data_IF_806492070390
#
_entry.id   IF_806492070390
#
_cell.length_a   1.000
_cell.length_b   1.000
_cell.length_c   1.000
_cell.angle_alpha   90.00
_cell.angle_beta   90.00
_cell.angle_gamma   90.00
#
_symmetry.space_group_name_H-M   'P 1'
#
loop_
_entity.id
_entity.type
_entity.pdbx_description
1 polymer ?
#
# COMPACT_ATOMS: atom_id res chain seq x y z
N UNK A 1 -20.56 12.66 -13.66
CA UNK A 1 -19.67 12.23 -13.49
C UNK A 1 -18.92 12.00 -14.41
N UNK A 2 -17.14 11.92 -14.30
CA UNK A 2 -16.29 11.28 -15.09
C UNK A 2 -14.71 11.58 -14.16
N UNK A 3 -14.85 12.46 -13.75
CA UNK A 3 -13.34 12.95 -13.27
C UNK A 3 -13.38 12.36 -11.89
N UNK A 4 -12.51 11.72 -11.25
CA UNK A 4 -11.86 11.59 -9.99
C UNK A 4 -11.44 12.76 -8.93
N UNK A 5 -10.75 13.57 -9.54
CA UNK A 5 -10.30 14.84 -9.40
C UNK A 5 -11.08 15.61 -9.01
N UNK A 6 -11.16 16.67 -8.38
CA UNK A 6 -11.86 17.35 -7.70
C UNK A 6 -11.54 18.94 -8.66
N UNK A 7 -12.70 19.37 -9.55
CA UNK A 7 -12.31 20.48 -10.25
C UNK A 7 -12.34 22.07 -9.89
N UNK A 8 -12.76 22.22 -8.89
CA UNK A 8 -12.54 23.69 -8.05
C UNK A 8 -12.64 23.49 -7.20
N UNK A 9 -10.73 23.37 -6.55
CA UNK A 9 -10.91 23.24 -5.17
C UNK A 9 -10.46 24.46 -4.44
N UNK A 10 -11.26 24.62 -3.54
CA UNK A 10 -10.83 26.21 -3.06
C UNK A 10 -10.12 26.65 -2.79
N UNK A 11 -8.72 25.60 -1.94
CA UNK A 11 -7.51 25.71 -1.29
C UNK A 11 -6.55 25.32 -2.37
N UNK A 12 -5.01 25.88 -2.00
CA UNK A 12 -3.91 24.59 -2.31
C UNK A 12 -3.98 23.39 -1.95
N UNK A 13 -4.20 23.68 -0.41
CA UNK A 13 -4.28 22.32 0.48
C UNK A 13 -5.20 22.40 1.29
N UNK A 14 -5.53 21.65 2.10
CA UNK A 14 -6.63 21.20 3.46
C UNK A 14 -6.13 21.07 4.60
N UNK A 15 -4.84 20.45 4.83
CA UNK A 15 -4.21 20.21 5.87
C UNK A 15 -2.58 19.82 5.62
N UNK A 16 -2.04 20.28 7.03
CA UNK A 16 -0.23 19.65 7.19
C UNK A 16 0.12 19.19 8.32
N UNK A 17 0.24 18.34 7.94
CA UNK A 17 0.67 17.75 9.51
C UNK A 17 1.88 16.80 9.83
N UNK A 18 2.70 16.92 10.59
CA UNK A 18 3.89 16.08 11.35
C UNK A 18 3.73 15.24 11.86
N UNK A 19 3.82 13.59 11.96
CA UNK A 19 3.62 12.52 12.35
C UNK A 19 4.79 11.66 12.70
N UNK A 20 5.11 11.64 13.87
CA UNK A 20 5.90 10.71 14.70
C UNK A 20 5.49 9.25 14.13
N UNK A 21 6.72 8.94 14.41
CA UNK A 21 7.00 7.15 14.20
C UNK A 21 6.17 6.77 15.66
N UNK A 22 5.21 5.65 15.60
CA UNK A 22 4.77 4.71 17.08
C UNK A 22 6.11 4.21 17.73
N UNK A 23 6.24 5.04 19.03
CA UNK A 23 7.26 4.13 19.79
C UNK A 23 7.28 2.75 20.39
N UNK A 24 8.17 1.89 20.79
CA UNK A 24 7.86 0.44 21.00
C UNK A 24 6.91 0.18 22.32
N UNK A 25 5.94 0.93 22.45
CA UNK A 25 4.69 0.69 23.65
C UNK A 25 3.45 1.14 22.96
N UNK A 26 3.24 2.21 21.83
CA UNK A 26 2.38 2.75 21.36
C UNK A 26 1.91 2.10 19.96
N UNK A 27 0.88 1.81 19.42
CA UNK A 27 0.69 0.65 18.68
C UNK A 27 0.03 1.75 17.55
N UNK A 28 0.19 3.24 17.31
CA UNK A 28 -0.36 4.22 16.71
C UNK A 28 0.47 5.66 16.14
N UNK A 29 0.86 6.15 14.90
CA UNK A 29 1.64 6.96 14.88
C UNK A 29 0.81 8.26 15.61
N UNK A 30 1.44 9.15 15.92
CA UNK A 30 0.74 10.44 16.47
C UNK A 30 0.97 11.49 15.76
N UNK A 31 0.43 13.14 16.03
CA UNK A 31 0.64 14.64 15.43
C UNK A 31 1.64 14.80 16.40
N UNK A 32 2.54 15.16 15.89
CA UNK A 32 3.18 16.27 16.32
C UNK A 32 3.08 17.41 15.99
N UNK A 33 2.24 18.30 15.09
CA UNK A 33 1.94 19.32 14.61
C UNK A 33 0.70 19.55 13.55
N UNK A 34 -0.73 20.63 13.37
CA UNK A 34 -0.86 20.38 12.24
C UNK A 34 -1.53 21.93 11.77
N UNK A 35 -1.46 21.76 10.47
CA UNK A 35 -2.10 23.62 10.35
C UNK A 35 -2.91 23.35 9.35
N UNK A 36 -4.35 23.57 9.22
CA UNK A 36 -4.77 24.75 10.04
C UNK A 36 -4.63 23.92 11.78
N UNK A 37 -4.68 24.86 12.83
CA UNK A 37 -4.74 24.17 13.62
C UNK A 37 -6.48 23.76 14.63
N UNK A 38 -7.19 24.48 13.72
CA UNK A 38 -8.68 24.45 14.30
C UNK A 38 -8.87 22.99 13.00
N UNK A 39 -8.48 22.61 12.61
CA UNK A 39 -8.91 21.67 11.56
C UNK A 39 -9.79 20.21 11.72
N UNK A 40 -11.05 20.47 12.15
CA UNK A 40 -12.05 19.65 12.45
C UNK A 40 -12.66 18.30 12.34
N UNK A 41 -12.15 18.02 11.39
CA UNK A 41 -12.31 16.28 11.04
C UNK A 41 -11.04 15.41 11.65
N UNK A 42 -11.47 14.75 12.39
CA UNK A 42 -10.69 13.98 13.40
C UNK A 42 -10.65 12.55 12.49
N UNK A 43 -11.46 12.22 11.57
CA UNK A 43 -11.22 10.90 10.93
C UNK A 43 -10.62 11.07 9.95
N UNK A 44 -10.01 12.08 9.18
CA UNK A 44 -9.26 12.25 7.97
C UNK A 44 -7.83 12.40 8.79
N UNK A 45 -7.63 13.00 9.93
CA UNK A 45 -6.68 13.08 11.04
C UNK A 45 -5.98 11.46 11.43
N UNK A 46 -6.78 11.16 11.90
CA UNK A 46 -6.68 9.34 11.99
C UNK A 46 -6.21 8.73 10.63
N UNK A 47 -6.93 8.70 9.94
CA UNK A 47 -6.53 7.92 8.43
C UNK A 47 -5.07 8.71 8.09
N UNK A 48 -4.66 9.95 7.83
CA UNK A 48 -3.80 10.42 7.51
C UNK A 48 -2.62 9.83 8.34
N UNK A 49 -2.68 9.65 9.45
CA UNK A 49 -1.77 9.14 10.45
C UNK A 49 -1.60 7.49 10.03
N UNK A 50 -2.46 7.33 9.82
CA UNK A 50 -2.28 5.95 9.34
C UNK A 50 -1.98 5.11 7.80
N UNK A 51 -1.88 6.32 7.19
CA UNK A 51 -1.46 6.03 5.65
C UNK A 51 0.13 6.49 5.36
N UNK A 52 0.21 8.04 6.69
CA UNK A 52 1.85 8.06 6.43
C UNK A 52 2.64 7.08 7.04
N UNK A 53 2.23 5.86 7.90
CA UNK A 53 2.62 4.93 8.44
C UNK A 53 2.46 4.14 7.84
N UNK A 54 2.26 3.24 6.59
CA UNK A 54 1.35 2.28 6.13
C UNK A 54 1.93 0.94 6.02
N UNK A 55 3.22 0.69 6.55
CA UNK A 55 4.01 -0.38 7.24
C UNK A 55 5.39 -0.31 7.92
N UNK A 56 6.18 -1.19 8.46
CA UNK A 56 7.16 -1.40 9.24
C UNK A 56 8.16 -1.00 8.02
N UNK A 57 8.77 0.36 8.28
CA UNK A 57 9.65 0.83 7.20
C UNK A 57 10.73 1.68 7.81
N UNK A 58 12.32 0.66 7.64
CA UNK A 58 13.24 1.57 8.10
C UNK A 58 14.03 1.83 6.99
N UNK A 59 13.67 3.06 6.10
CA UNK A 59 13.87 4.30 5.32
C UNK A 59 15.66 4.34 5.71
N UNK A 60 16.65 4.40 5.23
CA UNK A 60 18.25 4.60 5.58
C UNK A 60 17.88 6.25 5.06
N UNK A 61 17.41 6.53 3.99
CA UNK A 61 17.34 7.71 2.82
C UNK A 61 15.93 8.48 3.04
N UNK A 62 15.87 9.66 2.86
CA UNK A 62 14.28 10.38 2.49
C UNK A 62 13.93 9.60 1.85
N UNK A 63 12.83 9.49 1.54
CA UNK A 63 11.57 8.70 0.96
C UNK A 63 10.50 9.77 0.87
N UNK A 64 9.89 10.08 -0.74
CA UNK A 64 8.34 10.50 -0.71
C UNK A 64 7.83 9.82 -1.68
N UNK A 65 6.62 9.94 -1.43
CA UNK A 65 5.34 8.82 -1.63
C UNK A 65 4.14 9.93 -1.41
N UNK A 66 2.84 9.36 -2.19
CA UNK A 66 2.04 9.89 -2.40
C UNK A 66 0.63 8.87 -1.98
N UNK A 67 -0.29 9.24 -1.00
CA UNK A 67 -1.44 7.95 -1.12
C UNK A 67 -2.83 8.45 -1.12
N UNK A 68 -3.53 8.11 -1.63
CA UNK A 68 -4.90 8.53 -1.90
C UNK A 68 -6.08 8.29 -0.81
N UNK A 69 -6.72 9.14 -0.49
CA UNK A 69 -8.43 8.82 0.14
C UNK A 69 -8.83 9.44 -0.87
N UNK A 70 -10.46 8.79 -1.06
CA UNK A 70 -11.26 9.12 -1.22
C UNK A 70 -12.57 9.57 -0.73
N UNK A 71 -13.11 10.44 -1.04
CA UNK A 71 -14.30 11.47 -0.32
C UNK A 71 -15.49 10.42 -0.30
N UNK A 72 -16.26 11.23 0.56
CA UNK A 72 -18.08 10.35 0.06
C UNK A 72 -18.45 10.85 -1.24
N UNK A 73 -17.78 11.96 -2.23
CA UNK A 73 -18.47 12.17 -3.82
C UNK A 73 -17.81 11.26 -4.37
N UNK A 74 -16.92 10.74 -3.72
CA UNK A 74 -15.89 9.88 -4.67
C UNK A 74 -14.82 10.38 -5.61
N UNK A 75 -14.16 11.35 -4.57
CA UNK A 75 -13.29 12.49 -5.36
C UNK A 75 -11.90 12.12 -4.56
N UNK A 76 -10.77 11.91 -5.27
CA UNK A 76 -9.45 11.90 -4.69
C UNK A 76 -9.25 13.24 -3.65
N UNK A 77 -8.62 12.72 -2.70
CA UNK A 77 -7.39 13.71 -1.56
C UNK A 77 -6.15 12.87 -1.66
N UNK A 78 -5.52 13.93 -1.96
CA UNK A 78 -3.95 12.89 -2.08
C UNK A 78 -2.97 13.72 -0.99
N UNK A 79 -2.47 12.92 -0.52
CA UNK A 79 -1.63 12.39 0.67
C UNK A 79 0.27 12.95 0.24
N UNK A 80 0.56 13.77 0.06
CA UNK A 80 1.80 13.89 -0.18
C UNK A 80 2.64 13.50 1.11
N UNK A 81 3.46 12.67 0.56
CA UNK A 81 4.23 12.70 2.44
C UNK A 81 5.56 12.35 2.33
N UNK A 82 6.46 12.82 3.16
CA UNK A 82 8.15 12.80 3.52
C UNK A 82 8.42 12.13 4.38
N UNK A 83 9.20 11.14 4.36
CA UNK A 83 9.91 10.44 5.63
C UNK A 83 11.30 11.05 5.78
N UNK A 84 11.27 11.29 6.73
CA UNK A 84 12.42 11.41 7.44
C UNK A 84 13.54 10.18 6.91
N UNK A 85 14.87 10.45 7.41
CA UNK A 85 15.35 9.65 7.47
C UNK A 85 15.92 8.66 8.98
N UNK A 86 15.56 7.23 8.42
CA UNK A 86 14.82 6.19 9.50
C UNK A 86 13.90 6.27 10.10
N UNK A 87 12.91 7.07 8.94
CA UNK A 87 11.54 7.20 9.00
C UNK A 87 11.04 7.15 10.70
N UNK A 88 11.55 8.32 11.35
CA UNK A 88 11.10 8.58 12.23
C UNK A 88 10.66 9.25 12.42
N UNK A 89 9.88 10.30 11.54
CA UNK A 89 9.00 11.21 11.25
C UNK A 89 8.62 11.72 9.98
N UNK A 90 7.28 11.91 9.62
CA UNK A 90 6.69 11.95 8.82
C UNK A 90 6.24 13.14 8.46
N UNK A 91 6.38 14.19 7.45
CA UNK A 91 5.48 15.04 7.25
C UNK A 91 4.11 14.81 5.79
N UNK A 92 3.74 15.63 5.72
CA UNK A 92 2.38 15.16 5.14
C UNK A 92 1.70 16.49 4.51
N UNK A 93 1.35 16.64 3.73
CA UNK A 93 0.15 17.68 3.01
C UNK A 93 -0.40 16.86 2.58
N UNK A 94 -2.21 17.32 2.66
CA UNK A 94 -3.07 16.90 1.66
C UNK A 94 -3.76 17.91 0.99
N UNK A 95 -4.31 17.51 -0.23
CA UNK A 95 -4.34 18.00 -1.52
C UNK A 95 -5.23 17.45 -1.95
N UNK A 96 -6.56 18.21 -2.68
CA UNK A 96 -6.95 17.83 -4.32
C UNK A 96 -6.45 17.95 -5.33
N UNK A 97 -5.55 18.88 -5.41
CA UNK A 97 -4.62 19.16 -6.41
C UNK A 97 -3.26 18.27 -6.56
N UNK A 98 -3.33 17.69 -7.61
CA UNK A 98 -2.62 16.33 -7.80
C UNK A 98 -0.83 17.16 -8.43
N UNK A 99 -0.45 18.24 -7.54
CA UNK A 99 0.71 18.85 -7.84
C UNK A 99 1.78 18.15 -7.25
N UNK A 100 2.06 17.21 -7.81
CA UNK A 100 3.56 16.19 -7.35
C UNK A 100 4.61 16.83 -6.90
N UNK A 101 5.43 17.25 -8.08
CA UNK A 101 6.57 17.84 -7.96
C UNK A 101 6.33 19.22 -7.04
N UNK A 102 5.45 20.46 -6.98
CA UNK A 102 5.53 21.10 -5.91
C UNK A 102 5.37 20.94 -4.70
N UNK A 103 4.59 19.94 -4.21
CA UNK A 103 4.25 19.58 -2.48
C UNK A 103 5.36 18.92 -2.48
N UNK A 104 6.26 18.26 -2.80
CA UNK A 104 7.48 17.49 -2.49
C UNK A 104 8.73 18.87 -2.41
N UNK A 105 8.97 19.63 -3.34
CA UNK A 105 9.52 20.26 -3.00
C UNK A 105 9.26 21.73 -1.63
N UNK A 106 7.94 21.77 -1.66
CA UNK A 106 7.53 22.69 -0.77
C UNK A 106 7.53 21.42 0.71
N UNK A 107 7.27 20.11 1.13
CA UNK A 107 7.96 19.24 1.96
C UNK A 107 9.29 19.02 2.44
N UNK A 108 10.27 19.27 1.52
CA UNK A 108 11.78 19.40 1.47
C UNK A 108 12.10 21.39 2.14
N UNK A 109 11.53 21.96 1.56
CA UNK A 109 11.74 23.09 2.21
C UNK A 109 11.68 23.48 3.90
N UNK A 110 10.07 22.87 3.86
CA UNK A 110 9.54 22.82 5.22
C UNK A 110 10.15 22.03 6.25
N UNK A 111 10.86 20.63 5.78
CA UNK A 111 11.83 19.85 6.91
C UNK A 111 13.00 20.85 6.52
N UNK A 112 13.54 21.40 5.50
CA UNK A 112 14.93 22.08 5.84
C UNK A 112 14.73 23.35 7.36
N UNK A 113 13.66 24.07 7.08
CA UNK A 113 13.12 24.90 8.54
C UNK A 113 13.31 24.55 9.39
N UNK A 114 12.46 22.92 9.31
CA UNK A 114 11.78 22.37 10.95
C UNK A 114 13.62 22.02 11.40
N UNK A 115 14.50 21.70 10.65
CA UNK A 115 15.91 21.36 10.54
C UNK A 115 16.53 22.76 11.16
N UNK A 116 16.17 24.05 11.39
CA UNK A 116 17.01 24.94 11.83
C UNK A 116 16.15 25.74 12.75
N UNK A 117 15.18 24.94 13.33
CA UNK A 117 13.95 25.20 14.74
C UNK A 117 13.67 26.52 14.22
N UNK A 118 13.18 27.32 13.32
CA UNK A 118 12.18 28.17 12.97
C UNK A 118 10.67 28.09 12.98
N UNK A 119 9.99 27.69 14.31
CA UNK A 119 9.19 27.42 13.80
C UNK A 119 7.86 28.88 13.42
N UNK A 120 7.87 29.64 13.68
CA UNK A 120 7.09 30.54 13.11
C UNK A 120 7.05 31.19 12.11
N UNK A 121 8.41 30.42 11.10
CA UNK A 121 8.34 30.46 9.39
C UNK A 121 7.43 29.98 8.80
N UNK A 122 7.57 28.50 9.53
CA UNK A 122 6.80 27.19 8.85
C UNK A 122 5.09 27.65 8.93
N UNK A 123 4.94 28.16 10.24
CA UNK A 123 3.29 28.41 10.82
C UNK A 123 3.03 30.03 9.20
N UNK A 124 3.92 30.57 9.46
CA UNK A 124 3.72 32.08 8.18
C UNK A 124 3.78 31.46 7.03
N UNK A 125 4.57 30.79 5.93
CA UNK A 125 4.39 29.75 5.12
C UNK A 125 2.97 29.24 4.86
N UNK A 126 2.65 27.97 5.64
CA UNK A 126 1.75 27.43 5.51
C UNK A 126 0.46 28.69 5.36
N UNK A 127 0.56 29.51 6.19
CA UNK A 127 -0.56 30.77 6.15
C UNK A 127 -0.46 31.29 4.57
N UNK A 128 0.27 31.59 4.43
CA UNK A 128 0.54 32.25 2.82
C UNK A 128 0.27 31.43 2.02
N UNK A 129 0.78 30.72 2.16
CA UNK A 129 0.22 29.05 0.90
C UNK A 129 -1.45 28.68 1.10
N UNK A 130 -1.55 28.59 2.18
CA UNK A 130 -3.30 28.00 2.56
C UNK A 130 -4.31 29.31 2.53
N UNK A 131 -3.91 30.97 2.50
CA UNK A 131 -4.91 31.53 2.40
C UNK A 131 -5.09 31.91 0.80
N UNK A 132 -3.73 31.80 0.10
CA UNK A 132 -3.34 32.21 -1.30
C UNK A 132 -4.24 30.85 -2.41
N UNK A 133 -5.58 31.97 -2.84
CA UNK A 133 -6.81 31.44 -4.20
C UNK A 133 -5.85 30.00 -5.18
N UNK A 134 -6.75 29.15 -5.23
CA UNK A 134 -5.98 28.48 -6.73
C UNK A 134 -5.62 29.21 -7.68
N UNK A 135 -4.15 28.84 -8.22
CA UNK A 135 -3.75 30.00 -9.53
C UNK A 135 -4.07 29.16 -10.35
N UNK A 136 -4.33 29.90 -11.30
CA UNK A 136 -4.73 29.46 -12.83
C UNK A 136 -3.73 29.08 -13.40
N UNK A 137 -3.72 27.36 -14.27
CA UNK A 137 -2.56 26.86 -14.93
C UNK A 137 -1.36 27.72 -15.48
N UNK A 138 -0.25 27.64 -15.36
CA UNK A 138 0.11 28.07 -15.72
C UNK A 138 1.29 29.59 -15.30
N UNK A 139 0.11 30.39 -14.13
CA UNK A 139 0.59 30.77 -13.04
C UNK A 139 1.53 31.13 -12.36
N UNK A 140 2.02 31.99 -12.50
CA UNK A 140 3.62 31.68 -10.88
C UNK A 140 2.93 32.13 -9.44
N UNK A 141 3.25 31.76 -8.84
CA UNK A 141 2.49 31.65 -7.23
C UNK A 141 4.40 31.90 -6.53
N UNK A 142 4.46 32.90 -6.22
CA UNK A 142 5.23 33.51 -5.08
C UNK A 142 4.88 33.77 -3.34
N UNK A 143 4.97 32.42 -2.84
CA UNK A 143 4.45 32.16 -0.98
C UNK A 143 5.72 33.07 -0.21
N UNK A 144 5.58 34.68 -0.14
CA UNK A 144 6.46 35.06 0.35
C UNK A 144 5.87 35.33 2.01
N UNK A 145 7.24 34.98 3.18
CA UNK A 145 7.63 35.44 3.78
C UNK A 145 7.00 37.20 3.86
N UNK A 146 6.85 37.87 4.61
CA UNK A 146 7.40 39.77 4.28
C UNK A 146 8.52 39.79 5.36
N UNK A 147 8.88 38.70 6.09
CA UNK A 147 9.96 39.59 6.88
C UNK A 147 11.11 38.13 6.37
N UNK A 148 11.08 37.27 5.65
CA UNK A 148 12.47 36.39 5.53
C UNK A 148 12.95 36.71 3.39
N UNK A 149 14.12 36.63 3.05
CA UNK A 149 14.81 37.14 2.10
C UNK A 149 14.37 35.70 0.77
N UNK A 150 14.08 34.35 1.43
CA UNK A 150 13.87 33.02 0.96
C UNK A 150 12.39 33.00 0.34
N UNK A 151 12.11 32.96 -1.05
CA UNK A 151 10.91 33.03 -1.64
C UNK A 151 10.45 31.53 -1.68
N UNK A 152 9.02 30.86 -1.53
CA UNK A 152 9.08 29.92 -1.86
C UNK A 152 8.11 30.18 -3.53
N UNK A 153 8.91 29.41 -4.55
CA UNK A 153 7.87 30.38 -5.96
C UNK A 153 7.62 29.02 -6.78
N UNK A 154 6.92 28.81 -7.48
CA UNK A 154 6.47 27.45 -8.39
C UNK A 154 5.28 28.03 -9.01
N UNK A 155 5.06 27.93 -10.31
CA UNK A 155 4.19 27.56 -11.68
C UNK A 155 3.11 26.24 -11.26
N UNK A 156 1.69 26.77 -11.51
CA UNK A 156 0.70 26.20 -11.33
C UNK A 156 0.71 24.92 -12.65
N UNK A 157 0.93 23.84 -12.78
CA UNK A 157 0.74 23.10 -13.42
C UNK A 157 -0.32 22.68 -14.20
N UNK A 158 -0.29 22.58 -15.44
CA UNK A 158 -1.68 22.63 -16.43
C UNK A 158 -1.88 21.39 -16.56
N UNK A 159 -3.35 20.98 -16.07
CA UNK A 159 -3.77 19.55 -16.26
C UNK A 159 -4.00 19.35 -17.74
N UNK A 160 -4.11 20.03 -18.57
CA UNK A 160 -4.51 19.92 -20.24
C UNK A 160 -2.97 18.83 -20.72
N UNK A 161 -2.03 19.41 -20.44
CA UNK A 161 -0.78 18.92 -21.00
C UNK A 161 0.15 17.28 -20.90
N UNK A 162 0.18 16.99 -21.63
CA UNK A 162 0.91 15.16 -21.15
C UNK A 162 1.87 15.46 -20.09
N UNK A 163 2.01 14.13 -19.28
CA UNK A 163 3.26 13.92 -18.05
C UNK A 163 4.37 13.68 -19.06
N UNK A 164 4.95 14.49 -19.05
CA UNK A 164 6.68 14.47 -19.78
C UNK A 164 7.33 14.12 -18.82
N UNK A 165 8.38 12.80 -19.22
CA UNK A 165 9.73 12.48 -18.86
C UNK A 165 10.81 13.08 -19.43
N UNK A 166 11.71 14.00 -18.11
CA UNK A 166 11.83 13.42 -16.80
C UNK A 166 10.98 14.55 -15.90
N UNK A 167 10.47 15.23 -16.39
CA UNK A 167 10.07 16.31 -15.18
C UNK A 167 8.58 16.02 -14.37
N UNK A 168 7.67 15.20 -14.71
CA UNK A 168 6.84 14.03 -14.15
C UNK A 168 7.37 12.75 -13.50
N UNK A 169 7.55 12.98 -11.76
CA UNK A 169 8.73 11.86 -11.18
C UNK A 169 7.84 10.70 -11.06
N UNK A 170 6.36 10.58 -11.37
CA UNK A 170 5.45 9.54 -11.17
C UNK A 170 5.77 8.56 -12.23
N UNK A 171 5.86 9.27 -13.63
CA UNK A 171 6.35 8.56 -14.86
C UNK A 171 7.56 7.90 -15.28
N UNK A 172 8.40 8.84 -14.38
CA UNK A 172 9.54 8.65 -14.54
C UNK A 172 10.31 7.74 -14.13
N UNK A 173 9.56 7.01 -12.37
CA UNK A 173 10.23 6.32 -11.63
C UNK A 173 9.38 5.11 -12.01
N UNK A 174 8.01 5.26 -13.02
CA UNK A 174 7.22 4.08 -12.94
C UNK A 174 7.95 3.45 -14.49
N UNK A 175 8.49 4.13 -15.54
CA UNK A 175 9.76 3.77 -16.28
C UNK A 175 10.82 3.11 -15.90
N UNK A 176 11.42 3.29 -15.50
CA UNK A 176 12.37 3.02 -14.75
C UNK A 176 12.22 1.96 -13.97
N UNK A 177 11.30 1.45 -13.19
CA UNK A 177 10.95 0.35 -12.39
C UNK A 177 10.71 -0.53 -12.94
N UNK A 178 9.41 -0.78 -14.22
CA UNK A 178 8.79 -1.44 -14.89
C UNK A 178 9.26 -1.78 -16.28
N UNK A 179 9.67 -2.87 -16.57
CA UNK A 179 9.92 -3.27 -17.95
C UNK A 179 8.71 -2.74 -19.38
N UNK A 180 9.02 -2.55 -20.54
CA UNK A 180 7.60 -2.66 -21.53
C UNK A 180 7.15 -3.53 -21.24
N UNK A 181 7.19 -5.09 -21.10
CA UNK A 181 6.38 -5.72 -21.29
C UNK A 181 5.68 -5.69 -20.31
N UNK A 182 5.68 -5.72 -18.82
CA UNK A 182 5.22 -5.42 -18.04
C UNK A 182 4.10 -4.45 -17.85
N UNK A 183 4.56 -3.08 -18.42
CA UNK A 183 3.69 -2.12 -18.69
C UNK A 183 3.14 -2.04 -19.47
N UNK A 184 3.00 -3.07 -20.75
CA UNK A 184 1.74 -3.99 -21.13
C UNK A 184 0.67 -3.98 -20.51
N UNK A 185 1.55 -5.30 -20.18
CA UNK A 185 0.22 -6.25 -18.88
C UNK A 185 -0.08 -5.02 -17.93
N UNK A 186 0.34 -4.46 -17.45
CA UNK A 186 -0.78 -3.40 -16.50
C UNK A 186 -1.61 -2.80 -16.86
N UNK A 187 -1.07 -1.80 -18.28
CA UNK A 187 -2.00 -1.22 -19.11
C UNK A 187 -3.38 -2.08 -19.94
N UNK A 188 -3.05 -3.03 -19.98
CA UNK A 188 -4.26 -4.01 -20.42
C UNK A 188 -5.03 -4.66 -19.71
N UNK A 189 -4.68 -5.24 -18.61
CA UNK A 189 -5.06 -5.53 -16.84
C UNK A 189 -6.05 -4.24 -16.53
N UNK A 190 -5.69 -3.33 -16.55
CA UNK A 190 -6.06 -1.76 -16.84
C UNK A 190 -7.51 -1.57 -17.43
N UNK A 191 -6.86 -1.89 -18.55
CA UNK A 191 -8.68 -1.65 -19.55
C UNK A 191 -9.78 -2.62 -19.68
N UNK A 192 -9.44 -4.21 -18.86
CA UNK A 192 -9.80 -5.15 -18.55
C UNK A 192 -10.62 -4.63 -17.07
N UNK A 193 -10.77 -3.98 -16.82
CA UNK A 193 -10.74 -3.82 -15.42
C UNK A 193 -10.54 -4.85 -14.50
N UNK A 194 -9.00 -5.46 -14.24
CA UNK A 194 -8.75 -6.47 -13.70
C UNK A 194 -8.21 -5.74 -12.13
N UNK A 195 -8.44 -6.98 -11.41
CA UNK A 195 -7.57 -6.91 -9.87
C UNK A 195 -5.97 -6.48 -9.90
N UNK A 196 -5.58 -5.45 -10.10
CA UNK A 196 -4.31 -5.37 -10.23
C UNK A 196 -3.29 -4.83 -9.03
N UNK A 197 -2.82 -5.31 -8.25
CA UNK A 197 -1.68 -5.63 -7.45
C UNK A 197 -0.45 -5.06 -7.88
N UNK A 198 -0.12 -4.34 -7.31
CA UNK A 198 1.83 -3.42 -7.75
C UNK A 198 2.24 -3.76 -6.11
N UNK A 199 3.40 -4.05 -6.07
CA UNK A 199 4.15 -4.30 -4.72
C UNK A 199 5.72 -4.05 -5.10
N UNK A 200 6.20 -3.11 -4.28
CA UNK A 200 7.65 -2.98 -3.86
C UNK A 200 8.52 -2.85 -2.83
N UNK A 201 9.77 -2.46 -2.15
CA UNK A 201 10.06 -2.37 -1.41
C UNK A 201 10.51 -0.86 -0.56
N UNK A 202 10.46 -0.38 -2.05
CA UNK A 202 10.18 1.48 -2.00
C UNK A 202 8.77 2.09 -1.75
N UNK A 203 8.01 2.70 -0.75
CA UNK A 203 7.56 3.79 -1.04
C UNK A 203 7.14 4.44 -2.05
N UNK A 204 7.81 5.33 -2.38
CA UNK A 204 8.21 5.94 -3.41
C UNK A 204 7.91 5.14 -4.81
N UNK A 205 8.50 4.37 -5.28
CA UNK A 205 8.57 3.60 -6.02
C UNK A 205 6.91 2.82 -6.29
N UNK A 206 6.74 2.50 -5.50
CA UNK A 206 5.16 1.85 -5.13
C UNK A 206 4.50 2.51 -5.63
N UNK A 207 3.88 4.22 -5.06
CA UNK A 207 2.90 5.06 -5.00
C UNK A 207 3.12 6.06 -6.63
N UNK A 208 4.72 5.73 -6.94
CA UNK A 208 4.81 6.20 -8.60
C UNK A 208 4.56 5.72 -9.67
N UNK A 209 4.49 4.09 -9.34
CA UNK A 209 4.36 3.53 -10.15
C UNK A 209 2.72 3.10 -10.44
N UNK A 210 1.75 2.89 -9.07
CA UNK A 210 0.63 2.97 -9.65
C UNK A 210 0.05 4.62 -10.35
N UNK A 211 0.50 5.20 -9.79
CA UNK A 211 0.11 7.36 -10.40
C UNK A 211 0.54 6.90 -11.97
N UNK A 212 1.96 6.44 -12.17
CA UNK A 212 2.09 6.65 -13.43
C UNK A 212 1.23 5.54 -14.29
N UNK A 213 1.10 4.01 -14.02
CA UNK A 213 -0.08 3.53 -14.60
C UNK A 213 -1.31 4.04 -15.01
N UNK A 214 -1.53 4.09 -13.70
CA UNK A 214 -3.20 5.20 -14.03
C UNK A 214 -3.08 6.81 -14.92
N UNK A 215 -1.85 7.11 -14.65
CA UNK A 215 -1.49 8.55 -15.89
C UNK A 215 -1.57 8.14 -17.35
N UNK A 216 -1.11 6.54 -17.82
CA UNK A 216 -1.08 6.56 -19.14
C UNK A 216 -2.54 5.80 -19.66
N UNK A 217 -3.70 5.89 -18.39
CA UNK A 217 -4.56 5.76 -18.98
C UNK A 217 -5.52 7.16 -19.60
N UNK A 218 -4.73 8.07 -19.43
CA UNK A 218 -4.78 9.61 -20.03
C UNK A 218 -4.02 9.74 -21.71
N UNK A 219 -4.61 10.42 -22.47
CA UNK A 219 -6.91 10.03 -22.12
C UNK A 219 -6.84 10.15 -23.84
N UNK A 220 -8.44 9.12 -23.52
CA UNK A 220 -9.31 8.32 -25.01
C UNK A 220 -9.83 9.99 -24.41
N UNK A 221 -9.98 11.32 -24.27
CA UNK A 221 -10.57 12.41 -24.21
C UNK A 221 -9.77 13.06 -25.88
N UNK A 222 -11.18 12.97 -26.57
CA UNK A 222 -11.63 13.97 -27.88
C UNK A 222 -12.27 15.29 -26.70
N UNK A 223 -11.06 16.40 -26.96
CA UNK A 223 -12.25 17.74 -26.41
C UNK A 223 -13.24 17.57 -28.23
N UNK A 224 -14.46 17.62 -28.47
CA UNK A 224 -15.45 18.25 -29.15
C UNK A 224 -14.48 19.23 -29.59
N UNK A 225 -14.47 19.74 -30.69
CA UNK A 225 -14.24 20.75 -31.36
C UNK A 225 -15.27 21.38 -31.69
N UNK A 226 -15.49 22.50 -30.62
CA UNK A 226 -16.57 23.42 -30.74
C UNK A 226 -16.33 24.08 -31.77
N UNK A 227 -16.53 24.25 -33.24
CA UNK A 227 -16.32 25.48 -34.47
C UNK A 227 -17.25 24.95 -35.08
N UNK A 228 -18.26 24.05 -35.42
CA UNK A 228 -19.08 23.31 -36.17
C UNK A 228 -20.67 23.14 -36.03
N UNK A 229 -21.35 24.39 -35.80
CA UNK A 229 -22.74 23.84 -35.28
C UNK A 229 -23.53 23.19 -36.57
N UNK A 230 -23.69 21.96 -36.39
CA UNK A 230 -24.69 21.20 -37.69
C UNK A 230 -24.39 19.41 -36.83
N UNK A 231 -25.08 18.98 -36.49
CA UNK A 231 -25.31 17.36 -35.92
C UNK A 231 -24.71 17.04 -34.46
N UNK A 232 -25.75 17.07 -33.47
CA UNK A 232 -25.60 17.41 -32.42
C UNK A 232 -26.04 15.99 -31.20
N UNK A 233 -25.90 14.41 -31.83
CA UNK A 233 -26.12 13.47 -31.47
C UNK A 233 -24.55 12.59 -31.37
N UNK A 234 -23.92 13.24 -30.19
CA UNK A 234 -23.36 12.36 -29.21
C UNK A 234 -22.55 12.80 -28.42
N UNK A 235 -22.57 13.55 -27.50
CA UNK A 235 -21.12 14.01 -26.42
C UNK A 235 -21.98 12.77 -25.59
N UNK A 236 -20.76 12.13 -25.44
CA UNK A 236 -20.91 10.71 -24.27
C UNK A 236 -19.85 9.77 -24.59
N UNK A 237 -18.18 10.07 -24.70
CA UNK A 237 -17.13 9.41 -24.64
C UNK A 237 -16.81 10.19 -23.57
N UNK A 238 -16.88 8.95 -22.09
CA UNK A 238 -15.84 10.03 -20.99
C UNK A 238 -14.79 9.90 -20.71
N UNK A 239 -13.88 10.59 -20.45
CA UNK A 239 -12.63 10.36 -20.14
C UNK A 239 -12.26 8.96 -19.35
N UNK A 240 -11.56 7.87 -20.33
CA UNK A 240 -11.54 6.85 -19.10
C UNK A 240 -10.28 7.10 -18.14
N UNK A 241 -10.76 7.03 -16.84
CA UNK A 241 -10.43 7.38 -15.43
C UNK A 241 -10.68 6.24 -14.74
N UNK A 242 -9.74 5.32 -13.99
CA UNK A 242 -10.10 4.40 -13.04
C UNK A 242 -11.00 4.67 -12.28
N UNK A 243 -12.48 4.18 -12.21
CA UNK A 243 -13.27 4.47 -11.59
C UNK A 243 -13.32 3.67 -9.98
N UNK A 244 -12.76 2.27 -10.07
CA UNK A 244 -13.43 1.56 -9.25
C UNK A 244 -11.90 1.95 -7.76
N UNK A 245 -11.87 0.97 -7.19
CA UNK A 245 -11.30 1.03 -5.92
C UNK A 245 -9.55 1.30 -6.47
N UNK A 246 -8.92 2.28 -5.51
CA UNK A 246 -7.91 3.22 -5.95
C UNK A 246 -6.86 3.19 -4.70
N UNK A 247 -6.18 2.67 -4.57
CA UNK A 247 -5.60 2.65 -3.24
C UNK A 247 -3.75 2.46 -3.40
N UNK A 248 -3.01 3.88 -3.35
CA UNK A 248 -1.04 3.83 -4.23
C UNK A 248 -0.57 3.40 -3.08
N UNK A 249 -1.12 3.09 -1.77
CA UNK A 249 -0.24 2.57 -0.88
C UNK A 249 -1.31 1.94 0.00
N UNK A 250 -1.71 0.49 0.74
CA UNK A 250 -2.38 0.29 1.09
C UNK A 250 -1.74 -0.17 2.74
N UNK A 251 -2.38 0.75 3.98
CA UNK A 251 -1.67 0.32 5.15
C UNK A 251 -2.03 -0.94 5.66
N UNK A 252 -1.41 -1.49 6.38
CA UNK A 252 -1.51 -3.01 7.01
C UNK A 252 -2.78 -3.14 7.90
N UNK A 253 -3.72 -2.18 8.23
CA UNK A 253 -4.79 -2.45 8.49
C UNK A 253 -5.98 -2.79 7.74
N UNK A 254 -5.93 -2.21 6.27
CA UNK A 254 -6.39 -2.06 5.42
C UNK A 254 -6.17 -3.67 4.26
N UNK A 255 -5.76 -4.64 4.78
CA UNK A 255 -5.12 -5.47 3.91
C UNK A 255 -6.13 -5.97 3.13
N UNK A 256 -7.02 -6.30 4.20
CA UNK A 256 -8.42 -7.50 3.81
C UNK A 256 -9.07 -6.73 2.62
N UNK A 257 -8.73 -5.39 2.06
CA UNK A 257 -9.45 -4.65 0.59
C UNK A 257 -8.82 -5.70 -0.25
N UNK A 258 -7.79 -5.96 -0.02
CA UNK A 258 -6.96 -7.10 -1.53
C UNK A 258 -8.41 -7.98 -1.69
N UNK A 259 -9.16 -8.96 -0.79
CA UNK A 259 -9.96 -9.69 -0.85
C UNK A 259 -11.15 -9.28 -1.96
N UNK A 260 -11.10 -7.62 -2.48
CA UNK A 260 -12.75 -6.94 -3.00
C UNK A 260 -12.67 -8.03 -4.01
N UNK A 261 -14.22 -8.09 -4.38
CA UNK A 261 -14.55 -9.17 -5.43
C UNK A 261 -14.62 -7.84 -6.93
N UNK A 262 -14.49 -6.69 -6.52
CA UNK A 262 -14.61 -5.27 -7.87
C UNK A 262 -13.38 -5.54 -8.29
N UNK A 263 -13.25 -4.72 -9.25
CA UNK A 263 -11.81 -4.54 -9.72
C UNK A 263 -10.94 -3.40 -8.70
N UNK A 264 -10.10 -3.18 -8.85
CA UNK A 264 -9.04 -2.53 -7.96
C UNK A 264 -7.59 -2.16 -8.51
N UNK A 265 -6.83 -1.17 -8.02
CA UNK A 265 -5.57 -1.02 -8.52
C UNK A 265 -5.66 -0.28 -6.91
N UNK A 266 -4.28 -1.44 -6.26
CA UNK A 266 -3.76 -1.50 -5.49
C UNK A 266 -2.47 -1.55 -4.76
N UNK A 267 -1.56 -1.05 -4.35
CA UNK A 267 -0.27 -1.09 -3.84
C UNK A 267 0.11 -1.58 -2.71
N UNK A 268 0.80 -2.18 -2.40
CA UNK A 268 1.29 -2.97 -1.22
C UNK A 268 2.54 -2.45 -0.70
N UNK A 269 3.51 -2.72 0.25
CA UNK A 269 4.23 -2.78 0.22
C UNK A 269 5.28 -4.20 0.86
N UNK A 270 6.32 -4.82 0.16
CA UNK A 270 6.53 -6.01 -0.11
C UNK A 270 6.62 -6.43 1.44
N UNK A 271 6.57 -5.64 2.51
CA UNK A 271 6.48 -6.65 4.05
C UNK A 271 5.08 -7.13 4.08
N UNK A 272 4.31 -6.41 4.06
CA UNK A 272 2.54 -6.86 4.36
C UNK A 272 2.71 -7.79 3.29
N UNK A 273 2.80 -7.92 2.25
CA UNK A 273 3.06 -9.43 1.27
C UNK A 273 3.12 -10.37 2.02
N UNK A 274 3.88 -10.88 2.86
CA UNK A 274 4.00 -12.07 3.18
C UNK A 274 2.89 -13.08 2.87
N UNK A 275 1.83 -13.16 2.82
CA UNK A 275 0.76 -14.25 2.38
C UNK A 275 0.93 -14.29 0.55
N UNK A 276 2.45 -14.12 0.25
CA UNK A 276 2.52 -14.00 -0.88
C UNK A 276 3.57 -15.26 -1.12
N UNK A 277 3.64 -16.44 -0.65
CA UNK A 277 4.83 -17.01 -0.94
C UNK A 277 4.50 -17.68 -2.08
N UNK A 278 3.04 -18.11 -2.17
CA UNK A 278 2.58 -18.54 -3.67
C UNK A 278 2.56 -17.98 -4.64
N UNK A 279 2.37 -16.49 -4.95
CA UNK A 279 2.81 -15.91 -5.96
C UNK A 279 4.00 -15.17 -6.66
N UNK A 280 5.32 -15.81 -5.34
CA UNK A 280 6.65 -16.09 -5.67
C UNK A 280 6.95 -17.11 -6.88
N UNK A 281 6.52 -18.29 -6.04
CA UNK A 281 5.98 -19.85 -7.08
C UNK A 281 5.37 -19.59 -8.45
N UNK A 282 4.45 -18.84 -8.26
CA UNK A 282 3.66 -18.74 -9.59
C UNK A 282 4.40 -18.32 -10.72
N UNK A 283 5.13 -17.09 -10.54
CA UNK A 283 6.11 -15.96 -11.41
C UNK A 283 7.18 -16.32 -11.71
N UNK A 284 7.75 -17.38 -11.28
CA UNK A 284 9.33 -17.83 -11.34
C UNK A 284 9.06 -18.40 -12.85
N UNK A 285 9.53 -17.55 -14.19
CA UNK A 285 9.41 -17.48 -15.33
C UNK A 285 10.33 -18.58 -16.22
N UNK A 286 10.78 -20.03 -15.07
CA UNK A 286 10.87 -20.75 -15.80
C UNK A 286 9.70 -21.92 -16.23
N UNK A 287 9.50 -22.47 -17.71
CA UNK A 287 8.05 -22.88 -18.13
C UNK A 287 8.98 -24.11 -17.48
N UNK A 288 9.61 -24.73 -17.52
CA UNK A 288 10.50 -25.98 -17.08
C UNK A 288 10.02 -26.47 -15.61
N UNK A 289 9.87 -25.58 -15.18
CA UNK A 289 8.96 -26.04 -13.76
C UNK A 289 7.43 -26.41 -13.39
N UNK A 290 6.85 -25.52 -14.33
CA UNK A 290 5.53 -25.57 -14.72
C UNK A 290 5.07 -26.21 -14.85
N UNK A 291 5.46 -27.50 -15.68
CA UNK A 291 5.32 -28.81 -16.40
C UNK A 291 5.16 -29.59 -15.60
N UNK A 292 4.35 -31.15 -15.75
CA UNK A 292 3.92 -31.81 -14.80
C UNK A 292 3.43 -31.72 -13.30
N UNK A 293 3.96 -32.10 -12.22
CA UNK A 293 2.94 -31.50 -11.14
C UNK A 293 3.42 -30.24 -10.31
N UNK A 294 4.27 -29.15 -10.59
CA UNK A 294 4.81 -28.14 -10.58
C UNK A 294 3.77 -27.13 -9.98
N UNK A 295 2.75 -26.80 -10.28
CA UNK A 295 1.59 -26.28 -10.28
C UNK A 295 0.95 -26.66 -8.85
N UNK A 296 1.03 -27.95 -8.78
CA UNK A 296 0.04 -28.54 -7.89
C UNK A 296 0.56 -28.53 -6.69
N UNK A 297 2.02 -28.79 -6.68
CA UNK A 297 3.22 -28.90 -5.34
C UNK A 297 3.11 -27.19 -5.22
N UNK A 298 3.20 -26.38 -5.75
CA UNK A 298 2.89 -25.05 -5.43
C UNK A 298 2.04 -24.38 -4.68
N UNK A 299 1.02 -24.71 -4.63
CA UNK A 299 -0.02 -24.69 -4.53
C UNK A 299 -0.28 -25.43 -3.15
N UNK A 300 0.31 -26.42 -2.88
CA UNK A 300 0.66 -27.97 -1.54
C UNK A 300 1.22 -27.33 -0.55
N UNK A 301 2.55 -26.24 -1.46
CA UNK A 301 2.91 -25.62 -0.15
C UNK A 301 2.59 -24.71 0.47
N UNK A 302 1.50 -23.73 0.23
CA UNK A 302 0.73 -22.78 0.39
C UNK A 302 0.00 -23.60 1.32
N UNK A 303 -0.91 -24.49 1.00
CA UNK A 303 -1.96 -25.13 1.90
C UNK A 303 -0.76 -25.92 3.19
N UNK A 304 0.58 -26.25 3.05
CA UNK A 304 1.28 -26.72 4.31
C UNK A 304 1.37 -25.29 4.86
N UNK A 305 2.03 -24.33 4.64
CA UNK A 305 2.23 -22.93 5.23
C UNK A 305 1.19 -22.30 5.74
N UNK A 306 -0.04 -22.48 5.55
CA UNK A 306 -1.79 -22.45 6.00
C UNK A 306 -1.81 -23.05 7.24
N UNK A 307 -1.86 -24.45 6.88
CA UNK A 307 -2.82 -25.80 7.48
C UNK A 307 -1.85 -26.35 8.15
N UNK A 308 -0.33 -26.16 8.15
CA UNK A 308 0.46 -27.23 8.51
C UNK A 308 0.59 -27.18 9.82
N UNK A 309 0.43 -25.79 10.86
CA UNK A 309 0.69 -25.81 12.34
C UNK A 309 -0.98 -26.59 12.66
N UNK A 310 -1.86 -27.40 12.53
CA UNK A 310 -2.53 -28.63 12.77
C UNK A 310 -1.86 -28.91 13.93
N UNK A 311 -0.68 -29.54 13.25
CA UNK A 311 -0.26 -30.73 14.35
C UNK A 311 0.22 -30.34 15.28
N UNK A 312 0.49 -29.17 15.82
CA UNK A 312 0.87 -28.85 16.89
C UNK A 312 -0.46 -28.30 18.15
N UNK A 313 -1.71 -28.50 16.90
CA UNK A 313 -2.83 -28.43 18.08
C UNK A 313 -3.45 -29.75 17.93
N UNK A 314 -2.81 -31.06 17.71
CA UNK A 314 -3.32 -32.24 18.23
C UNK A 314 -3.26 -32.16 19.51
N UNK A 315 -3.50 -33.48 20.57
CA UNK A 315 -3.58 -33.53 22.00
C UNK A 315 -3.79 -34.98 21.87
N UNK A 316 -2.73 -35.45 22.48
CA UNK A 316 -2.56 -36.70 23.19
C UNK A 316 -2.64 -36.95 24.59
N UNK A 317 -3.52 -37.66 25.04
CA UNK A 317 -3.56 -38.29 26.13
C UNK A 317 -4.22 -39.51 26.62
N UNK A 318 -2.94 -40.46 27.98
CA UNK A 318 -2.83 -40.96 27.60
C UNK A 318 -4.41 -42.23 28.04
N UNK A 319 -4.22 -43.45 26.76
CA UNK A 319 -5.69 -43.91 27.15
C UNK A 319 -6.95 -43.39 26.38
N UNK A 320 -6.64 -42.38 25.94
CA UNK A 320 -7.97 -41.51 25.24
C UNK A 320 -7.90 -41.30 24.13
N UNK A 321 -8.89 -40.92 23.10
CA UNK A 321 -8.97 -40.62 21.72
C UNK A 321 -8.19 -39.08 21.50
N UNK A 322 -7.33 -39.43 20.60
CA UNK A 322 -6.37 -37.92 19.91
C UNK A 322 -7.39 -36.94 19.74
N UNK A 323 -7.47 -36.03 20.40
CA UNK A 323 -8.50 -34.53 19.67
C UNK A 323 -7.54 -33.69 19.17
N UNK A 324 -8.30 -32.77 18.52
CA UNK A 324 -7.36 -31.37 17.95
C UNK A 324 -8.27 -30.00 19.03
N UNK A 325 -7.21 -29.45 19.24
CA UNK A 325 -7.04 -28.20 20.30
C UNK A 325 -7.39 -26.99 19.35
N UNK A 326 -8.88 -26.41 18.97
CA UNK A 326 -8.84 -25.26 18.14
C UNK A 326 -8.29 -24.04 18.72
N UNK A 327 -8.16 -23.91 19.92
CA UNK A 327 -7.67 -22.55 20.27
C UNK A 327 -6.11 -22.54 20.22
N UNK A 328 -5.46 -23.50 20.77
CA UNK A 328 -3.93 -23.75 20.51
C UNK A 328 -4.00 -23.87 19.16
N UNK A 329 -4.67 -24.14 17.88
CA UNK A 329 -4.13 -23.84 16.37
C UNK A 329 -4.14 -22.18 16.63
N UNK A 330 -5.33 -21.64 16.93
CA UNK A 330 -5.50 -20.21 16.43
C UNK A 330 -4.11 -19.61 17.10
N UNK A 331 -3.85 -19.75 18.08
CA UNK A 331 -2.30 -19.20 18.56
C UNK A 331 -1.11 -19.49 18.08
N UNK A 332 -1.19 -20.61 17.13
CA UNK A 332 0.06 -21.37 17.18
C UNK A 332 0.90 -20.61 15.74
N UNK A 333 0.27 -19.77 15.46
CA UNK A 333 0.59 -18.50 14.67
C UNK A 333 1.09 -17.10 14.80
N UNK A 334 1.43 -16.20 13.96
CA UNK A 334 1.62 -14.80 14.41
C UNK A 334 0.37 -14.03 14.74
N UNK A 335 0.07 -13.07 15.79
CA UNK A 335 -0.82 -12.46 16.20
C UNK A 335 -2.15 -11.73 14.39
N UNK A 336 -0.85 -11.37 13.38
CA UNK A 336 -1.57 -10.98 12.45
C UNK A 336 -2.53 -12.37 11.89
N UNK A 337 -2.22 -13.49 11.69
CA UNK A 337 -3.25 -14.57 11.44
C UNK A 337 -4.42 -14.84 11.88
N UNK A 338 -4.35 -15.01 13.44
CA UNK A 338 -5.55 -15.23 14.22
C UNK A 338 -6.86 -14.85 13.59
N UNK A 339 -7.34 -13.65 12.85
CA UNK A 339 -8.55 -13.51 12.69
C UNK A 339 -9.30 -14.91 11.71
N UNK A 340 -8.00 -14.96 10.65
CA UNK A 340 -7.77 -15.63 9.15
C UNK A 340 -7.57 -17.18 9.61
N UNK A 341 -7.32 -17.50 11.04
CA UNK A 341 -7.15 -19.03 11.58
C UNK A 341 -8.79 -19.17 12.43
N UNK A 342 -9.53 -18.23 12.64
CA UNK A 342 -10.80 -18.30 13.48
C UNK A 342 -11.83 -18.51 12.69
N UNK A 343 -11.68 -18.00 11.23
CA UNK A 343 -12.43 -18.16 9.97
C UNK A 343 -12.62 -19.40 9.48
N UNK A 344 -11.23 -19.79 9.38
CA UNK A 344 -10.80 -21.36 9.15
C UNK A 344 -11.55 -22.77 9.99
N UNK A 345 -11.18 -22.33 11.03
CA UNK A 345 -12.03 -23.17 11.87
C UNK A 345 -13.66 -23.42 11.84
N UNK A 346 -14.24 -22.56 10.95
CA UNK A 346 -15.70 -22.46 10.48
C UNK A 346 -16.15 -23.04 9.28
N UNK A 347 -14.94 -23.49 8.54
CA UNK A 347 -15.27 -23.91 7.18
C UNK A 347 -14.69 -25.60 7.30
N UNK A 348 -16.35 -25.75 6.45
CA UNK A 348 -16.33 -27.22 6.60
C UNK A 348 -15.77 -28.49 5.82
N UNK A 349 -15.05 -27.54 4.96
CA UNK A 349 -13.86 -28.27 4.28
C UNK A 349 -12.35 -28.34 5.82
N UNK A 350 -12.41 -27.62 6.11
CA UNK A 350 -10.87 -28.02 7.23
C UNK A 350 -11.88 -28.49 8.70
N UNK A 351 -12.56 -28.49 8.74
CA UNK A 351 -13.16 -29.63 9.89
C UNK A 351 -13.31 -31.14 9.25
N UNK A 352 -13.57 -31.36 8.21
CA UNK A 352 -13.58 -32.70 7.87
C UNK A 352 -12.06 -33.09 7.53
N UNK A 353 -11.51 -32.09 7.03
CA UNK A 353 -9.49 -32.02 7.23
C UNK A 353 -9.26 -33.11 8.21
N UNK A 354 -9.58 -32.22 9.69
CA UNK A 354 -8.90 -32.38 10.67
C UNK A 354 -9.69 -34.13 10.81
N UNK A 355 -10.87 -34.19 11.05
CA UNK A 355 -11.89 -35.16 11.43
C UNK A 355 -11.54 -36.43 10.58
N UNK A 356 -11.05 -36.55 9.61
CA UNK A 356 -10.44 -37.62 8.92
C UNK A 356 -8.88 -37.70 9.33
N UNK A 357 -8.43 -37.25 9.75
CA UNK A 357 -6.83 -37.08 10.16
C UNK A 357 -6.79 -37.92 11.69
N UNK A 358 -8.12 -37.46 12.39
CA UNK A 358 -8.13 -38.07 13.90
C UNK A 358 -9.06 -39.46 14.07
N UNK A 359 -9.57 -39.44 12.59
CA UNK A 359 -9.80 -41.22 12.48
C UNK A 359 -8.72 -41.87 11.74
N UNK A 360 -7.99 -41.35 11.23
CA UNK A 360 -6.71 -42.39 10.98
C UNK A 360 -6.00 -43.08 12.13
N UNK A 361 -5.59 -41.76 12.97
CA UNK A 361 -4.64 -41.62 14.06
C UNK A 361 -5.26 -42.68 15.19
N UNK A 362 -6.56 -42.24 15.85
CA UNK A 362 -7.11 -42.97 16.44
C UNK A 362 -7.58 -44.36 16.01
N UNK A 363 -7.71 -45.00 14.77
CA UNK A 363 -7.85 -46.04 14.37
C UNK A 363 -6.21 -47.05 14.74
N UNK A 364 -4.88 -46.29 14.89
CA UNK A 364 -4.33 -46.65 15.35
C UNK A 364 -3.81 -46.40 13.66
N UNK A 365 -3.99 -46.02 12.73
CA UNK A 365 -3.37 -46.07 11.16
C UNK A 365 -2.59 -44.38 11.09
N UNK A 366 -1.45 -44.77 10.45
CA UNK A 366 -0.51 -43.62 10.03
C UNK A 366 -0.55 -42.60 8.95
N UNK A 367 -0.64 -41.80 8.97
CA UNK A 367 -0.89 -41.10 7.00
C UNK A 367 0.13 -40.31 6.57
N UNK A 368 0.42 -40.49 5.51
CA UNK A 368 1.27 -39.90 4.59
C UNK A 368 0.98 -39.20 3.46
N UNK A 369 0.57 -38.80 3.22
CA UNK A 369 0.62 -38.41 1.64
C UNK A 369 1.61 -36.96 1.36
N UNK A 370 1.27 -36.69 0.44
CA UNK A 370 2.02 -35.34 -0.41
C UNK A 370 1.86 -34.65 0.89
N UNK A 371 0.94 -34.37 1.34
CA UNK A 371 0.34 -32.48 1.99
C UNK A 371 1.52 -33.19 2.93
N UNK A 372 1.53 -34.06 4.16
CA UNK A 372 2.77 -34.39 5.07
C UNK A 372 3.78 -34.20 4.67
N UNK A 373 4.48 -35.28 4.00
CA UNK A 373 5.53 -35.37 3.08
C UNK A 373 6.53 -34.03 3.18
N UNK A 374 5.44 -32.64 2.34
CA UNK A 374 6.06 -31.12 2.22
C UNK A 374 5.84 -30.63 3.12
N UNK A 375 4.79 -31.07 4.91
CA UNK A 375 5.14 -30.18 5.99
C UNK A 375 6.01 -30.72 6.83
N UNK A 376 6.47 -32.07 6.78
CA UNK A 376 8.01 -32.60 6.97
C UNK A 376 8.71 -31.65 6.62
N UNK A 377 9.36 -31.85 5.60
CA UNK A 377 10.16 -30.55 5.01
C UNK A 377 10.08 -29.17 5.12
N UNK A 378 8.88 -28.86 5.23
CA UNK A 378 8.97 -27.40 5.56
C UNK A 378 9.35 -27.07 7.34
N UNK A 379 9.31 -28.57 8.50
CA UNK A 379 9.19 -28.47 9.99
C UNK A 379 10.87 -28.48 9.86
N UNK A 380 11.60 -29.19 8.68
CA UNK A 380 13.31 -29.34 9.13
C UNK A 380 14.38 -28.29 8.64
N UNK A 381 13.25 -27.01 7.53
CA UNK A 381 13.48 -25.68 7.44
C UNK A 381 13.97 -24.68 8.54
N UNK A 382 12.44 -25.24 9.60
CA UNK A 382 12.56 -24.14 10.60
C UNK A 382 13.41 -24.24 11.22
N UNK A 383 13.71 -25.73 12.24
CA UNK A 383 14.79 -25.83 12.56
C UNK A 383 16.34 -25.66 12.35
N UNK A 384 16.38 -25.28 11.25
CA UNK A 384 17.88 -25.04 10.54
C UNK A 384 18.59 -23.70 10.86
N UNK A 385 17.15 -23.13 10.45
CA UNK A 385 17.40 -21.26 10.67
C UNK A 385 17.08 -20.75 12.12
N UNK A 386 16.71 -21.73 13.50
CA UNK A 386 16.64 -21.28 14.60
C UNK A 386 17.95 -21.46 15.18
N UNK A 387 18.75 -22.84 14.70
CA UNK A 387 19.73 -23.12 15.08
C UNK A 387 21.20 -21.70 14.82
N UNK A 388 20.63 -20.87 14.44
CA UNK A 388 21.60 -19.61 14.15
C UNK A 388 21.53 -19.00 15.15
N UNK A 389 20.40 -19.10 15.75
CA UNK A 389 19.95 -17.70 16.96
C UNK A 389 20.35 -18.24 18.07
N UNK A 390 19.91 -19.38 18.39
CA UNK A 390 20.53 -20.32 19.77
C UNK A 390 21.76 -20.47 20.36
N UNK A 391 22.88 -20.52 19.41
CA UNK A 391 24.38 -21.41 19.08
C UNK A 391 25.08 -20.21 19.97
N UNK A 392 24.52 -19.19 20.42
CA UNK A 392 25.27 -17.89 20.75
C UNK A 392 25.25 -17.00 22.26
N UNK A 393 24.12 -17.82 23.27
CA UNK A 393 23.94 -17.99 24.94
C UNK A 393 24.77 -19.14 25.31
N UNK A 394 25.78 -19.30 25.55
CA UNK A 394 26.28 -20.55 26.68
C UNK A 394 27.14 -19.27 27.80
N UNK A 395 26.23 -19.58 29.06
CA UNK A 395 26.88 -18.90 30.48
C UNK A 395 28.38 -18.88 30.70
N UNK A 396 28.89 -18.00 30.81
CA UNK A 396 30.45 -17.98 31.29
C UNK A 396 30.81 -19.04 32.70
N UNK A 397 31.71 -19.54 32.08
CA UNK A 397 32.11 -20.43 33.25
C UNK A 397 32.67 -20.69 34.73
#
# INVERSE_FOLDING_TARGET
MGSRLRGNPKQIFELFVEIGRPSEGDQEPFILQQYPADYGDEDVLKSVSKFAFPCANESVAVDHFTFVLTDIEGKFKFGFCRHATGALTCLCIVSYLPWYEIFYKLLNYLADILNRNEKNHIDRLLEATHQHEVPSPGSEVIAVTPDFAEKFVFTAPNPSLLPEIPQNRNLTEYYSAVSSANMIVVFVSMLFERRVLITSKKLSRLTACIHGAASLLYPLHWYVLSQYPLHWYVPSLYPLHWQHLYIPVLPQHLIDYCSAPMPYLIGIHSSLFQVSALKKHLRSHQADRMMGDGLARIFLKAMVAILGSYRDALRFHLGEKITFDSDAFVISRSPSMKPFLENLLQLQTFQQFIAERLDLLNAGQGFMDEFEIETNLWADKWKTDSRSVWGKMQPPR
#
